data_IF_688907783297
#
_entry.id   IF_688907783297
#
_cell.length_a   1.000
_cell.length_b   1.000
_cell.length_c   1.000
_cell.angle_alpha   90.00
_cell.angle_beta   90.00
_cell.angle_gamma   90.00
#
_symmetry.space_group_name_H-M   'P 1'
#
loop_
_entity.id
_entity.type
_entity.pdbx_description
1 polymer ?
#
# COMPACT_ATOMS: atom_id res chain seq x y z
N UNK A 1 40.07 -44.76 8.78
CA UNK A 1 39.23 -44.26 7.97
C UNK A 1 38.78 -43.01 8.60
N UNK A 2 39.31 -42.12 9.57
CA UNK A 2 39.77 -40.79 8.74
C UNK A 2 38.91 -39.45 9.11
N UNK A 3 39.19 -39.41 10.38
CA UNK A 3 38.39 -38.10 11.19
C UNK A 3 38.71 -37.05 9.94
N UNK A 4 40.06 -37.00 9.72
CA UNK A 4 40.51 -36.08 8.53
C UNK A 4 40.06 -35.16 7.67
N UNK A 5 38.62 -36.05 7.18
CA UNK A 5 37.94 -34.54 5.84
C UNK A 5 37.04 -33.71 6.71
N UNK A 6 36.96 -33.61 7.76
CA UNK A 6 35.99 -32.69 8.23
C UNK A 6 36.79 -30.68 8.19
N UNK A 7 38.11 -30.87 8.72
CA UNK A 7 38.82 -29.93 8.88
C UNK A 7 40.04 -29.80 7.86
N UNK A 8 39.73 -29.76 6.32
CA UNK A 8 40.65 -29.90 5.45
C UNK A 8 40.01 -27.99 4.78
N UNK A 9 41.00 -27.40 4.39
CA UNK A 9 40.56 -25.88 3.85
C UNK A 9 39.46 -25.98 2.90
N UNK A 10 39.44 -26.98 1.93
CA UNK A 10 38.60 -27.03 1.31
C UNK A 10 36.99 -27.50 2.27
N UNK A 11 37.09 -28.03 2.87
CA UNK A 11 35.95 -28.31 3.79
C UNK A 11 35.38 -26.55 4.77
N UNK A 12 36.27 -26.17 4.96
CA UNK A 12 36.00 -24.68 5.53
C UNK A 12 35.69 -24.16 4.53
N UNK A 13 36.40 -24.02 3.49
CA UNK A 13 35.87 -22.94 2.64
C UNK A 13 34.06 -23.24 1.84
N UNK A 14 34.06 -24.65 1.85
CA UNK A 14 32.61 -24.58 1.79
C UNK A 14 30.96 -24.52 2.56
N UNK A 15 31.85 -24.47 3.97
CA UNK A 15 31.24 -24.50 5.14
C UNK A 15 31.21 -22.95 4.88
N UNK A 16 31.78 -21.92 4.62
CA UNK A 16 31.97 -20.44 4.46
C UNK A 16 31.18 -20.14 3.84
N UNK A 17 31.17 -20.86 2.05
CA UNK A 17 30.12 -20.11 1.38
C UNK A 17 28.46 -20.80 1.43
N UNK A 18 28.63 -21.79 2.31
CA UNK A 18 27.40 -22.17 2.43
C UNK A 18 26.63 -21.72 3.91
N UNK A 19 27.64 -20.34 4.62
CA UNK A 19 27.48 -19.60 5.29
C UNK A 19 26.72 -18.13 5.04
N UNK A 20 27.79 -18.12 3.67
CA UNK A 20 27.31 -16.29 3.35
C UNK A 20 25.78 -17.08 2.25
N UNK A 21 26.02 -17.45 1.66
CA UNK A 21 24.73 -17.80 0.76
C UNK A 21 23.18 -18.10 1.97
N UNK A 22 23.45 -18.67 3.04
CA UNK A 22 22.52 -18.64 3.96
C UNK A 22 22.41 -17.39 4.54
N UNK A 23 23.20 -16.92 4.93
CA UNK A 23 23.02 -15.24 5.25
C UNK A 23 22.54 -13.94 4.43
N UNK A 24 22.78 -14.39 3.01
CA UNK A 24 22.40 -13.38 1.87
C UNK A 24 20.76 -14.19 1.75
N UNK A 25 20.50 -15.32 1.71
CA UNK A 25 18.77 -15.96 1.88
C UNK A 25 17.66 -14.87 3.22
N UNK A 26 18.38 -15.12 4.23
CA UNK A 26 18.02 -14.62 5.29
C UNK A 26 18.16 -12.84 5.52
N UNK A 27 18.53 -12.31 4.80
CA UNK A 27 18.60 -10.97 4.55
C UNK A 27 17.70 -10.50 3.87
N UNK A 28 17.55 -11.09 2.06
CA UNK A 28 16.74 -11.59 1.69
C UNK A 28 15.29 -12.09 1.91
N UNK A 29 15.07 -12.89 3.13
CA UNK A 29 13.75 -13.09 3.84
C UNK A 29 13.35 -11.91 4.55
N UNK A 30 14.76 -11.61 5.43
CA UNK A 30 13.70 -10.00 5.74
C UNK A 30 13.25 -8.59 5.51
N UNK A 31 14.02 -8.77 4.34
CA UNK A 31 14.13 -7.24 3.51
C UNK A 31 12.71 -7.64 2.52
N UNK A 32 12.15 -8.46 1.96
CA UNK A 32 11.30 -8.37 0.94
C UNK A 32 9.89 -8.02 1.62
N UNK A 33 9.82 -8.70 3.05
CA UNK A 33 8.25 -8.63 3.23
C UNK A 33 8.20 -7.06 4.26
N UNK A 34 9.64 -6.76 4.68
CA UNK A 34 9.66 -5.41 5.14
C UNK A 34 9.63 -3.94 4.14
N UNK A 35 10.44 -4.37 2.81
CA UNK A 35 9.90 -3.93 1.37
C UNK A 35 9.01 -3.48 1.37
N UNK A 36 8.01 -4.73 1.03
CA UNK A 36 6.44 -4.57 1.05
C UNK A 36 6.05 -4.00 1.77
N UNK A 37 5.78 -4.10 2.92
CA UNK A 37 4.78 -3.38 3.85
C UNK A 37 5.05 -2.12 4.36
N UNK A 38 6.69 -1.73 3.70
CA UNK A 38 6.82 0.06 3.80
C UNK A 38 6.21 0.14 2.20
N UNK A 39 6.48 -0.25 0.90
CA UNK A 39 5.74 -0.20 -0.14
C UNK A 39 4.07 0.10 -0.33
N UNK A 40 3.35 -0.63 0.83
CA UNK A 40 1.67 -0.61 0.77
C UNK A 40 1.97 0.47 2.02
N UNK A 41 2.18 0.91 2.92
CA UNK A 41 2.15 1.82 3.90
C UNK A 41 2.24 3.42 3.15
N UNK A 42 3.47 3.41 2.09
CA UNK A 42 3.78 4.30 1.47
C UNK A 42 2.76 4.90 0.35
N UNK A 43 2.33 3.49 -0.38
CA UNK A 43 1.55 3.63 -1.62
C UNK A 43 -0.10 4.09 -1.01
N UNK A 44 -0.49 3.50 0.15
CA UNK A 44 -1.87 3.90 1.13
C UNK A 44 -1.90 5.35 1.68
N UNK A 45 -0.79 5.80 1.68
CA UNK A 45 -0.71 7.08 1.97
C UNK A 45 -0.94 8.08 0.72
N UNK A 46 0.15 7.75 -0.79
CA UNK A 46 -0.01 9.09 -1.77
C UNK A 46 -1.37 8.79 -2.49
N UNK A 47 -2.19 7.38 -2.01
CA UNK A 47 -3.44 7.43 -2.46
C UNK A 47 -4.38 7.96 -1.91
N UNK A 48 -4.21 8.41 -0.45
CA UNK A 48 -4.54 9.15 0.11
C UNK A 48 -4.96 10.28 -0.11
N UNK A 49 -3.75 11.00 -0.54
CA UNK A 49 -3.18 12.41 -0.91
C UNK A 49 -3.42 12.80 -2.60
N UNK A 50 -3.39 11.86 -3.38
CA UNK A 50 -3.58 12.04 -4.65
C UNK A 50 -4.67 12.66 -5.03
N UNK A 51 -4.78 13.64 -5.92
CA UNK A 51 -5.64 14.70 -6.22
C UNK A 51 -6.34 14.25 -7.86
N UNK A 52 -5.65 13.32 -8.72
CA UNK A 52 -5.97 12.78 -9.57
C UNK A 52 -6.16 11.36 -10.08
N UNK A 53 -7.32 10.80 -10.89
CA UNK A 53 -7.28 9.49 -11.15
C UNK A 53 -6.68 8.31 -11.44
N UNK A 54 -6.13 9.02 -12.31
CA UNK A 54 -4.86 8.40 -13.05
C UNK A 54 -4.22 7.85 -11.65
N UNK A 55 -3.50 9.18 -11.00
CA UNK A 55 -2.81 8.95 -10.00
C UNK A 55 -3.41 8.08 -8.88
N UNK A 56 -4.66 8.48 -8.62
CA UNK A 56 -5.12 7.14 -7.44
C UNK A 56 -4.93 5.72 -8.47
N UNK A 57 -4.83 5.62 -9.38
CA UNK A 57 -4.70 3.83 -10.13
C UNK A 57 -2.99 3.71 -9.89
N UNK A 58 -2.54 4.70 -10.32
CA UNK A 58 -1.02 4.49 -10.37
C UNK A 58 -0.75 3.75 -8.58
N UNK A 59 -0.88 4.60 -7.70
CA UNK A 59 -0.99 3.81 -6.45
C UNK A 59 -1.85 3.03 -5.83
N UNK A 60 -2.74 2.61 -6.41
CA UNK A 60 -3.88 1.03 -6.59
C UNK A 60 -2.53 0.34 -7.12
N UNK A 61 -2.08 0.21 -8.14
CA UNK A 61 -1.58 -1.30 -8.85
C UNK A 61 -0.39 -1.10 -8.03
N UNK A 62 0.57 0.08 -7.56
CA UNK A 62 1.66 -0.36 -6.42
C UNK A 62 1.19 -1.09 -4.82
N UNK A 63 -0.16 -0.78 -4.46
CA UNK A 63 -0.54 -1.40 -3.65
C UNK A 63 -0.60 -3.00 -3.92
N UNK A 64 -1.18 -3.33 -5.00
CA UNK A 64 -1.48 -4.40 -5.80
C UNK A 64 -0.11 -5.11 -5.51
N UNK A 65 0.90 -4.78 -6.21
CA UNK A 65 2.17 -5.15 -6.55
C UNK A 65 3.03 -5.53 -5.17
N UNK A 66 2.88 -4.82 -4.23
CA UNK A 66 3.68 -4.69 -2.90
C UNK A 66 3.00 -5.57 -2.11
N UNK A 67 1.26 -5.84 -2.33
CA UNK A 67 0.41 -6.88 -1.53
C UNK A 67 0.73 -8.53 -1.92
N UNK A 68 0.66 -8.61 -3.87
CA UNK A 68 1.31 -9.86 -4.11
C UNK A 68 2.80 -10.38 -3.81
N UNK A 69 3.80 -9.70 -3.66
CA UNK A 69 5.04 -9.64 -3.13
C UNK A 69 4.95 -10.23 -1.58
N UNK A 70 4.66 -9.95 -0.95
CA UNK A 70 4.32 -9.60 0.49
C UNK A 70 3.40 -11.24 0.59
N UNK A 71 2.65 -11.44 -0.11
CA UNK A 71 2.23 -12.73 -0.04
C UNK A 71 2.77 -13.83 -0.20
N UNK A 72 3.47 -13.81 -1.88
CA UNK A 72 4.58 -14.55 -2.28
C UNK A 72 5.94 -15.08 -1.22
N UNK A 73 6.46 -13.88 -0.67
CA UNK A 73 7.40 -13.99 0.06
C UNK A 73 6.71 -14.66 1.88
N UNK A 74 5.30 -14.43 2.45
CA UNK A 74 5.08 -15.36 3.20
C UNK A 74 4.77 -16.17 3.21
N UNK A 75 4.01 -16.90 1.89
CA UNK A 75 3.59 -18.00 1.47
C UNK A 75 5.22 -18.76 1.73
N UNK A 76 6.39 -18.83 0.65
CA UNK A 76 7.45 -19.67 0.18
C UNK A 76 7.98 -19.50 1.77
N UNK A 77 8.18 -18.43 2.68
CA UNK A 77 8.87 -18.51 4.06
C UNK A 77 8.30 -19.43 5.17
N UNK A 78 6.98 -19.55 5.06
CA UNK A 78 6.00 -20.58 5.95
C UNK A 78 6.55 -22.50 5.64
N UNK A 79 6.44 -22.26 4.13
CA UNK A 79 6.61 -23.72 4.01
C UNK A 79 8.58 -23.97 3.37
N UNK A 80 9.19 -22.98 3.98
CA UNK A 80 10.88 -23.22 3.85
C UNK A 80 10.82 -23.36 5.24
N UNK A 81 10.29 -22.41 6.10
CA UNK A 81 10.70 -22.66 7.89
C UNK A 81 9.85 -23.42 8.57
N UNK A 82 8.57 -24.53 8.03
CA UNK A 82 8.08 -25.59 8.73
C UNK A 82 9.17 -26.73 9.10
N UNK A 83 9.54 -27.25 8.10
CA UNK A 83 11.37 -27.79 8.68
C UNK A 83 12.81 -27.34 9.64
N UNK A 84 12.30 -26.40 9.93
CA UNK A 84 13.60 -25.60 11.02
C UNK A 84 12.77 -25.11 12.21
N UNK A 85 10.92 -25.22 12.09
CA UNK A 85 10.48 -24.97 13.37
C UNK A 85 10.01 -26.76 14.26
N UNK A 86 11.02 -26.83 15.13
CA UNK A 86 11.40 -28.20 15.83
C UNK A 86 10.42 -28.21 16.47
N UNK A 87 8.78 -28.19 15.88
CA UNK A 87 8.06 -28.48 16.64
C UNK A 87 7.59 -30.11 16.05
N UNK A 88 6.82 -30.58 17.48
CA UNK A 88 6.12 -32.04 17.06
C UNK A 88 5.97 -32.51 16.06
N UNK A 89 5.83 -33.15 15.01
CA UNK A 89 5.27 -33.42 13.62
C UNK A 89 3.92 -33.30 13.55
N UNK A 90 2.89 -33.93 14.36
CA UNK A 90 1.49 -33.52 14.49
C UNK A 90 1.07 -32.03 14.54
N UNK A 91 1.97 -31.38 15.40
CA UNK A 91 1.42 -29.75 15.47
C UNK A 91 2.10 -29.18 13.86
N UNK A 92 3.00 -29.33 13.80
CA UNK A 92 3.50 -29.09 12.38
C UNK A 92 2.73 -29.17 11.52
N UNK A 93 2.07 -30.39 11.13
CA UNK A 93 1.55 -30.52 10.06
C UNK A 93 -0.08 -30.15 10.37
N UNK A 94 -0.53 -29.87 11.96
CA UNK A 94 -1.83 -29.04 11.97
C UNK A 94 -1.94 -27.46 11.63
N UNK A 95 -0.58 -27.16 11.86
CA UNK A 95 -0.25 -25.53 11.52
C UNK A 95 -0.47 -25.59 9.81
N UNK A 96 0.47 -26.21 9.36
CA UNK A 96 0.15 -26.48 7.63
C UNK A 96 -0.74 -26.09 7.40
N UNK A 97 -1.76 -27.55 8.07
CA UNK A 97 -3.06 -27.31 7.30
C UNK A 97 -3.73 -25.89 7.26
N UNK A 98 -3.87 -25.55 8.43
CA UNK A 98 -4.64 -24.44 8.97
C UNK A 98 -4.03 -22.89 7.87
N UNK A 99 -2.26 -23.19 8.14
CA UNK A 99 -1.97 -21.98 6.74
C UNK A 99 -2.38 -22.09 5.45
N UNK A 100 -2.22 -23.20 4.76
CA UNK A 100 -2.56 -23.35 3.82
C UNK A 100 -3.95 -23.07 3.02
N UNK A 101 -4.63 -23.39 4.04
CA UNK A 101 -6.34 -23.44 3.96
C UNK A 101 -6.59 -21.85 3.90
N UNK A 102 -5.93 -20.90 4.89
CA UNK A 102 -5.98 -19.45 4.60
C UNK A 102 -5.48 -18.85 3.46
N UNK A 103 -4.23 -19.71 3.18
CA UNK A 103 -3.76 -19.03 2.02
C UNK A 103 -4.47 -19.19 0.85
N UNK A 104 -4.90 -20.47 0.31
CA UNK A 104 -5.45 -21.16 -0.36
C UNK A 104 -7.23 -20.69 -0.39
N UNK A 105 -7.48 -19.52 0.66
CA UNK A 105 -8.52 -19.58 0.34
C UNK A 105 -9.32 -18.67 -0.76
N UNK A 106 -8.58 -17.66 -1.41
CA UNK A 106 -8.90 -16.86 -2.76
C UNK A 106 -9.13 -18.13 -3.88
N UNK A 107 -8.04 -18.53 -4.09
CA UNK A 107 -8.48 -19.83 -5.03
C UNK A 107 -9.33 -20.94 -4.76
N UNK A 108 -9.76 -20.92 -3.41
CA UNK A 108 -11.21 -21.35 -3.20
C UNK A 108 -12.11 -20.78 -3.32
N UNK A 109 -12.60 -19.73 -2.83
CA UNK A 109 -13.18 -18.80 -3.42
C UNK A 109 -13.33 -18.58 -4.95
N UNK A 110 -12.31 -18.86 -6.13
CA UNK A 110 -12.51 -18.71 -7.59
C UNK A 110 -13.28 -20.00 -7.83
N UNK A 111 -12.99 -21.51 -7.24
CA UNK A 111 -13.20 -22.31 -7.74
C UNK A 111 -15.05 -22.94 -7.39
N UNK A 112 -15.11 -21.96 -6.41
CA UNK A 112 -16.73 -22.28 -5.99
C UNK A 112 -17.54 -21.57 -6.97
N UNK A 113 -17.16 -20.17 -7.57
CA UNK A 113 -17.89 -20.01 -8.47
C UNK A 113 -17.69 -20.58 -10.19
N UNK A 114 -16.39 -21.50 -10.42
CA UNK A 114 -15.92 -21.69 -11.76
C UNK A 114 -16.65 -23.42 -11.86
N UNK A 115 -16.38 -23.71 -10.81
CA UNK A 115 -16.60 -25.55 -10.71
C UNK A 115 -16.49 -26.11 -9.16
N UNK A 116 -18.12 -26.51 -8.72
CA UNK A 116 -17.96 -26.49 -7.22
C UNK A 116 -17.83 -27.75 -6.88
N UNK A 117 -17.60 -28.94 -7.63
CA UNK A 117 -17.04 -30.24 -7.60
C UNK A 117 -15.42 -30.20 -7.52
N UNK A 118 -14.60 -29.36 -7.71
CA UNK A 118 -13.40 -29.40 -7.78
C UNK A 118 -13.56 -28.92 -5.97
N UNK A 119 -14.43 -27.55 -5.45
CA UNK A 119 -14.08 -27.07 -4.45
C UNK A 119 -14.72 -27.99 -3.21
N UNK A 120 -15.09 -28.58 -3.25
CA UNK A 120 -15.41 -29.67 -2.19
C UNK A 120 -14.90 -31.10 -2.19
N UNK A 121 -13.93 -30.62 -3.06
CA UNK A 121 -12.34 -31.70 -3.00
C UNK A 121 -11.62 -32.02 -1.44
N UNK A 122 -11.74 -30.61 -1.38
CA UNK A 122 -11.18 -30.30 0.02
C UNK A 122 -9.38 -30.38 0.20
N UNK A 123 -8.79 -30.25 -0.73
CA UNK A 123 -7.94 -30.32 -1.18
C UNK A 123 -7.02 -28.97 -0.91
N UNK A 124 -6.45 -28.27 0.46
CA UNK A 124 -6.15 -26.96 0.76
C UNK A 124 -4.98 -26.72 -0.28
N UNK A 125 -4.21 -27.65 -0.82
CA UNK A 125 -2.45 -28.06 -1.21
C UNK A 125 -3.19 -27.09 -2.82
N UNK A 126 -4.14 -27.84 -3.32
CA UNK A 126 -4.57 -27.51 -4.79
C UNK A 126 -4.79 -26.01 -4.84
N UNK A 127 -5.73 -25.40 -3.99
CA UNK A 127 -6.43 -24.19 -3.89
C UNK A 127 -5.08 -23.21 -3.53
N UNK A 128 -4.17 -23.61 -2.68
CA UNK A 128 -2.97 -22.83 -2.43
C UNK A 128 -2.05 -22.91 -3.40
N UNK A 129 -1.86 -23.58 -4.19
CA UNK A 129 -1.07 -23.59 -5.90
C UNK A 129 -2.12 -22.87 -6.48
N UNK A 130 -3.24 -22.75 -7.05
CA UNK A 130 -4.08 -21.53 -7.56
C UNK A 130 -3.95 -20.76 -7.45
N UNK A 131 -3.97 -20.09 -5.64
CA UNK A 131 -4.22 -19.17 -5.75
C UNK A 131 -2.50 -18.56 -5.75
N UNK A 132 -1.29 -19.27 -5.78
CA UNK A 132 -0.05 -19.05 -5.50
C UNK A 132 0.05 -18.60 -7.53
N UNK A 133 -0.51 -18.92 -8.11
CA UNK A 133 -0.43 -18.88 -9.66
C UNK A 133 -0.95 -17.78 -10.25
N UNK A 134 -2.08 -17.44 -9.15
CA UNK A 134 -3.22 -16.30 -9.67
C UNK A 134 -2.75 -14.95 -9.11
N UNK A 135 -1.80 -15.02 -8.12
CA UNK A 135 -0.95 -13.89 -7.37
C UNK A 135 0.49 -13.96 -8.13
N UNK A 136 1.24 -14.47 -8.52
CA UNK A 136 1.98 -14.32 -9.37
C UNK A 136 2.04 -13.27 -11.21
N UNK A 137 0.48 -13.96 -11.54
CA UNK A 137 0.19 -13.39 -12.87
C UNK A 137 -0.36 -12.16 -12.17
N UNK A 138 -1.15 -11.73 -11.52
CA UNK A 138 -1.68 -10.24 -10.63
C UNK A 138 0.11 -9.54 -10.65
N UNK A 139 0.94 -10.16 -10.31
CA UNK A 139 2.15 -9.34 -10.24
C UNK A 139 3.15 -9.18 -10.97
N UNK A 140 3.21 -9.61 -12.15
CA UNK A 140 3.64 -10.05 -13.28
C UNK A 140 2.62 -8.79 -14.14
N UNK A 141 1.50 -8.75 -14.07
CA UNK A 141 0.37 -7.76 -14.85
C UNK A 141 0.75 -6.35 -14.37
N UNK A 142 0.81 -6.11 -12.59
CA UNK A 142 0.67 -5.24 -12.21
C UNK A 142 2.42 -4.53 -12.83
N UNK A 143 3.85 -5.29 -12.56
CA UNK A 143 4.87 -5.36 -13.00
C UNK A 143 4.91 -4.44 -14.47
N UNK A 144 4.66 -4.97 -15.52
CA UNK A 144 4.30 -4.72 -16.57
C UNK A 144 3.46 -3.77 -16.31
N UNK A 145 2.84 -3.09 -15.99
CA UNK A 145 2.05 -1.78 -16.49
C UNK A 145 2.67 -0.89 -15.86
N UNK A 146 3.27 -1.07 -14.83
CA UNK A 146 4.47 0.31 -14.12
C UNK A 146 5.39 0.52 -15.07
N UNK A 147 6.44 -0.66 -15.52
CA UNK A 147 7.06 -1.09 -16.66
C UNK A 147 6.63 0.42 -17.66
N UNK A 148 5.75 0.15 -18.33
CA UNK A 148 5.11 0.80 -19.43
C UNK A 148 4.64 1.85 -18.87
N UNK A 149 4.65 2.25 -17.71
CA UNK A 149 4.24 3.90 -17.18
C UNK A 149 2.52 3.63 -17.35
N UNK A 150 1.62 2.77 -17.75
CA UNK A 150 0.27 2.74 -18.05
C UNK A 150 -0.39 3.94 -17.35
N UNK A 151 0.25 4.12 -16.49
CA UNK A 151 -0.28 5.23 -15.27
C UNK A 151 0.64 6.07 -14.34
N UNK A 152 1.57 6.33 -15.22
CA UNK A 152 2.66 6.98 -14.89
C UNK A 152 3.76 6.57 -14.29
N UNK A 153 4.94 7.39 -13.16
CA UNK A 153 5.50 7.06 -12.66
C UNK A 153 5.69 8.21 -11.13
N UNK A 154 6.27 7.54 -9.95
CA UNK A 154 6.75 8.37 -9.24
C UNK A 154 7.99 8.20 -9.00
N UNK A 155 8.57 9.09 -8.58
CA UNK A 155 9.76 9.45 -8.32
C UNK A 155 10.15 8.48 -7.13
N UNK A 156 11.56 7.81 -6.52
CA UNK A 156 12.02 7.09 -5.89
C UNK A 156 12.23 7.78 -4.52
N UNK A 157 11.72 8.26 -3.82
CA UNK A 157 11.93 9.15 -2.11
C UNK A 157 10.75 9.95 -2.05
N UNK A 158 10.32 11.01 -2.86
CA UNK A 158 9.43 12.13 -2.21
C UNK A 158 7.88 11.79 -2.92
N UNK A 159 7.70 10.56 -3.63
CA UNK A 159 6.58 10.36 -3.94
C UNK A 159 5.73 11.40 -5.01
N UNK A 160 6.31 11.87 -5.35
CA UNK A 160 6.53 13.04 -6.70
C UNK A 160 5.63 12.23 -7.59
N UNK A 161 4.68 12.10 -8.00
CA UNK A 161 3.83 11.53 -9.40
C UNK A 161 4.22 12.15 -10.89
N UNK A 162 4.54 11.75 -11.83
CA UNK A 162 4.22 12.38 -12.93
C UNK A 162 3.57 11.43 -13.59
N UNK A 163 2.50 12.37 -14.58
CA UNK A 163 1.74 11.19 -15.67
C UNK A 163 2.26 11.14 -16.91
N UNK A 164 1.63 10.09 -17.60
CA UNK A 164 2.12 8.94 -18.14
C UNK A 164 2.68 9.74 -19.25
N UNK A 165 2.05 10.55 -20.15
CA UNK A 165 2.40 11.05 -21.57
C UNK A 165 2.27 12.74 -20.97
N UNK A 166 3.18 13.89 -22.06
CA UNK A 166 3.22 14.71 -22.46
C UNK A 166 1.62 15.63 -22.53
N UNK A 167 0.60 14.94 -22.56
CA UNK A 167 -0.48 15.43 -22.81
C UNK A 167 -1.29 15.68 -21.54
N UNK A 168 -1.43 14.39 -21.21
CA UNK A 168 -2.10 14.24 -19.56
C UNK A 168 -1.08 15.25 -18.76
N UNK A 169 0.02 15.51 -18.73
CA UNK A 169 1.02 16.49 -17.81
C UNK A 169 0.30 17.60 -18.21
N UNK A 170 0.41 18.27 -19.45
CA UNK A 170 -0.30 19.29 -20.17
C UNK A 170 -1.59 19.68 -19.60
N UNK A 171 -2.79 18.85 -19.93
CA UNK A 171 -3.59 18.92 -19.54
C UNK A 171 -3.36 18.76 -17.78
N UNK A 172 -2.79 18.01 -16.62
CA UNK A 172 -2.93 18.40 -15.52
C UNK A 172 -2.83 19.44 -14.95
N UNK A 173 -1.45 19.92 -15.49
CA UNK A 173 -1.05 21.21 -15.01
C UNK A 173 -2.05 22.80 -15.55
N UNK A 174 -2.43 22.65 -16.71
CA UNK A 174 -3.73 23.16 -17.01
C UNK A 174 -4.95 23.29 -16.07
N UNK A 175 -5.21 22.26 -15.68
CA UNK A 175 -6.33 22.14 -14.38
C UNK A 175 -5.80 22.47 -13.15
N UNK A 176 -4.84 22.12 -12.68
CA UNK A 176 -4.04 22.97 -11.35
C UNK A 176 -4.08 23.83 -11.54
N UNK A 177 -3.74 24.67 -12.83
CA UNK A 177 -3.91 26.40 -12.58
C UNK A 177 -5.11 26.51 -12.82
N UNK A 178 -6.33 26.44 -13.63
CA UNK A 178 -7.20 26.48 -13.38
C UNK A 178 -8.52 26.48 -12.26
N UNK A 179 -7.96 25.65 -11.14
CA UNK A 179 -8.59 25.27 -10.16
C UNK A 179 -7.37 25.69 -9.14
N UNK A 180 -6.17 26.10 -8.98
CA UNK A 180 -5.24 26.72 -7.99
C UNK A 180 -6.41 27.82 -7.12
N UNK A 181 -6.57 28.60 -7.77
CA UNK A 181 -7.27 29.30 -6.48
C UNK A 181 -8.52 28.87 -5.62
N UNK A 182 -8.88 27.80 -6.31
CA UNK A 182 -10.46 27.49 -5.89
C UNK A 182 -9.71 26.27 -4.28
N UNK A 183 -8.58 25.64 -4.95
CA UNK A 183 -7.89 24.67 -3.74
C UNK A 183 -7.06 25.74 -2.40
N UNK A 184 -6.55 27.10 -2.81
CA UNK A 184 -5.84 27.63 -1.70
C UNK A 184 -7.13 27.97 -0.71
N UNK A 185 -8.05 28.72 -1.75
CA UNK A 185 -9.13 29.15 -0.74
C UNK A 185 -9.84 28.19 0.11
N UNK A 186 -10.26 26.85 -0.48
CA UNK A 186 -10.49 25.56 0.01
C UNK A 186 -9.66 24.86 1.45
N UNK A 187 -7.98 25.00 1.10
CA UNK A 187 -7.57 25.01 2.33
C UNK A 187 -7.38 26.07 3.35
N UNK A 188 -7.70 27.59 3.00
CA UNK A 188 -8.12 28.36 3.62
C UNK A 188 -9.05 28.13 4.92
N UNK A 189 -10.21 27.37 4.21
CA UNK A 189 -11.21 26.79 4.65
C UNK A 189 -11.38 25.86 5.90
N UNK A 190 -10.34 25.04 5.37
CA UNK A 190 -10.17 23.74 5.87
C UNK A 190 -9.58 24.46 7.60
N UNK A 191 -8.35 25.13 7.02
CA UNK A 191 -7.79 25.67 8.26
C UNK A 191 -8.31 26.93 9.32
N UNK A 192 -9.88 27.32 8.76
CA UNK A 192 -10.64 28.24 9.82
C UNK A 192 -11.17 27.14 10.57
N UNK A 193 -11.56 25.78 9.85
CA UNK A 193 -12.63 24.93 10.49
C UNK A 193 -11.75 24.38 11.63
N UNK A 194 -10.74 24.00 11.46
CA UNK A 194 -9.65 23.40 12.81
C UNK A 194 -9.35 24.30 13.39
N UNK A 195 -9.46 25.82 12.91
CA UNK A 195 -9.17 27.28 13.87
C UNK A 195 -10.37 27.56 15.07
N UNK A 196 -11.82 26.68 14.88
CA UNK A 196 -12.76 27.19 15.45
C UNK A 196 -12.93 27.39 16.99
N UNK A 197 -12.90 28.39 17.33
CA UNK A 197 -13.08 28.57 18.96
C UNK A 197 -13.27 27.96 19.81
N UNK A 198 -14.13 26.72 19.71
CA UNK A 198 -14.52 25.32 20.72
C UNK A 198 -13.20 24.75 20.58
N UNK A 199 -12.67 24.78 19.54
CA UNK A 199 -11.48 23.82 19.86
C UNK A 199 -10.02 24.16 20.16
N UNK A 200 -10.32 25.38 20.86
CA UNK A 200 -8.91 26.15 21.46
C UNK A 200 -9.17 25.31 23.27
N UNK A 201 -7.78 25.42 23.45
CA UNK A 201 -7.80 24.22 25.12
C UNK A 201 -8.07 25.29 26.18
N UNK A 202 -7.89 26.55 25.61
CA UNK A 202 -8.65 27.77 26.97
C UNK A 202 -10.07 28.18 26.63
N UNK A 203 -11.12 27.61 25.83
CA UNK A 203 -12.67 27.95 25.66
C UNK A 203 -13.28 27.57 26.82
N UNK A 204 -13.11 26.52 27.88
CA UNK A 204 -13.42 26.45 29.02
C UNK A 204 -13.20 27.69 30.01
N UNK A 205 -12.18 28.34 30.12
CA UNK A 205 -12.01 29.44 31.07
C UNK A 205 -11.92 30.70 30.78
N UNK A 206 -12.86 30.84 29.18
CA UNK A 206 -13.41 32.13 28.51
C UNK A 206 -14.76 32.78 28.95
N UNK A 207 -15.15 34.05 29.61
CA UNK A 207 -16.46 34.15 30.22
C UNK A 207 -17.11 33.79 28.96
N UNK A 208 -18.63 33.83 28.91
CA UNK A 208 -19.99 33.77 28.14
C UNK A 208 -19.55 35.35 27.11
N UNK A 209 -19.69 36.44 27.93
CA UNK A 209 -18.93 37.34 26.65
C UNK A 209 -17.89 36.88 25.53
N UNK A 210 -16.59 36.82 26.26
CA UNK A 210 -15.64 35.66 25.12
C UNK A 210 -16.45 35.11 24.55
N UNK A 211 -16.48 34.13 24.88
CA UNK A 211 -17.11 32.65 24.10
C UNK A 211 -18.09 33.87 22.93
N UNK A 212 -18.84 34.48 22.92
CA UNK A 212 -20.18 35.02 22.32
C UNK A 212 -19.25 35.48 21.07
N UNK A 213 -18.50 36.72 21.41
CA UNK A 213 -17.56 37.68 20.43
C UNK A 213 -16.69 36.87 19.96
N UNK A 214 -16.03 35.31 20.21
CA UNK A 214 -14.97 34.95 19.64
C UNK A 214 -15.78 34.07 18.42
N UNK A 215 -16.93 33.23 18.87
CA UNK A 215 -17.73 32.83 17.64
C UNK A 215 -18.03 33.83 16.49
N UNK A 216 -18.44 34.80 17.06
CA UNK A 216 -19.43 36.36 16.09
C UNK A 216 -17.87 36.31 15.31
N UNK A 217 -16.96 36.64 15.37
CA UNK A 217 -15.82 36.79 14.84
C UNK A 217 -15.44 35.45 13.68
N UNK A 218 -15.50 34.32 13.65
CA UNK A 218 -15.62 33.00 13.38
C UNK A 218 -16.61 32.93 12.64
N UNK A 219 -17.88 33.76 12.69
CA UNK A 219 -18.43 33.34 11.98
C UNK A 219 -18.95 34.42 10.83
N UNK A 220 -18.26 35.66 10.81
CA UNK A 220 -17.94 36.76 10.01
C UNK A 220 -16.55 36.39 8.94
N UNK A 221 -15.49 35.85 9.42
CA UNK A 221 -14.63 35.33 8.71
C UNK A 221 -15.14 33.75 7.96
N UNK A 222 -15.63 33.04 8.50
CA UNK A 222 -16.42 32.17 7.79
C UNK A 222 -16.87 32.65 6.35
N UNK A 223 -18.21 33.59 6.63
CA UNK A 223 -18.96 33.85 5.67
C UNK A 223 -18.51 34.58 4.83
N UNK A 224 -17.81 35.20 4.34
CA UNK A 224 -16.49 36.03 3.75
C UNK A 224 -15.98 34.98 2.99
N UNK A 225 -15.37 33.92 3.41
CA UNK A 225 -14.61 33.21 2.95
C UNK A 225 -15.41 32.27 2.43
N UNK A 226 -16.89 31.51 2.59
CA UNK A 226 -17.52 30.55 1.90
C UNK A 226 -17.96 31.53 0.67
N UNK A 227 -18.32 33.08 0.66
CA UNK A 227 -18.76 34.39 -0.37
C UNK A 227 -17.45 33.73 -1.52
N UNK A 228 -16.50 33.77 -0.87
CA UNK A 228 -15.50 34.15 -1.89
C UNK A 228 -15.17 32.51 -2.95
N UNK A 229 -15.91 31.35 -2.14
CA UNK A 229 -15.80 30.02 -2.37
C UNK A 229 -16.71 30.32 -3.77
N UNK A 230 -17.73 30.56 -2.86
CA UNK A 230 -19.38 30.59 -3.98
C UNK A 230 -18.68 31.49 -5.51
N UNK A 231 -18.06 32.65 -5.24
CA UNK A 231 -17.98 33.35 -6.64
C UNK A 231 -16.83 32.92 -7.59
N UNK A 232 -15.76 32.06 -6.68
CA UNK A 232 -14.79 31.39 -7.92
C UNK A 232 -15.87 30.04 -7.86
N UNK A 233 -16.48 29.45 -7.28
CA UNK A 233 -16.91 28.24 -7.68
C UNK A 233 -18.06 28.50 -9.26
N UNK A 234 -18.65 29.77 -9.14
CA UNK A 234 -19.34 30.50 -10.53
C UNK A 234 -18.49 30.88 -11.86
N UNK A 235 -17.88 31.38 -11.42
CA UNK A 235 -16.34 31.58 -12.56
C UNK A 235 -16.44 30.28 -13.04
N UNK A 236 -15.74 29.12 -12.63
CA UNK A 236 -15.20 27.91 -12.68
C UNK A 236 -16.28 27.35 -13.81
N UNK A 237 -17.44 27.64 -13.29
CA UNK A 237 -18.78 26.99 -13.97
C UNK A 237 -19.02 27.82 -15.88
N UNK A 238 -18.52 29.03 -15.40
CA UNK A 238 -19.07 29.83 -16.56
C UNK A 238 -17.39 29.48 -17.98
N UNK A 239 -16.88 29.27 -16.92
CA UNK A 239 -15.45 28.59 -17.70
C UNK A 239 -15.02 27.30 -18.64
N UNK A 240 -16.26 26.29 -18.09
CA UNK A 240 -16.45 25.58 -18.95
C UNK A 240 -17.48 24.56 -19.48
#
# INVERSE_FOLDING_TARGET
MSRNSEDSPFAMIVRLWCTLVACFWILLFLSLPLLALFGIAKAAKYKREAKHKIEKKYWSNQIVQCGCLLYIAVNLYAHIFQDFLHVGFERQRQMMGWFDTVMGLPGLIWYIFTDRAVANSGDSSQFLFVTFYGVLILLFFSMFLDYCKVYGRAEWGDGHWEAPDRVNRARIAKREKRFARQHALSAEWHQLQCAHPRNLDQWAELSKAEREAAIEIWDETADVLWKKLEQENARLREDS
#
